data_IF_048965934462
#
_entry.id   IF_048965934462
#
_cell.length_a   1.000
_cell.length_b   1.000
_cell.length_c   1.000
_cell.angle_alpha   90.00
_cell.angle_beta   90.00
_cell.angle_gamma   90.00
#
_symmetry.space_group_name_H-M   'P 1'
#
loop_
_entity.id
_entity.type
_entity.pdbx_description
1 polymer ?
#
# COMPACT_ATOMS: atom_id res chain seq x y z
N UNK A 1 2.28 3.95 -10.71
CA UNK A 1 1.95 2.75 -9.70
C UNK A 1 1.77 1.58 -10.11
N UNK A 2 1.14 1.33 -10.36
CA UNK A 2 1.10 -0.47 -11.06
C UNK A 2 2.07 -1.12 -12.04
N UNK A 3 3.09 -0.51 -12.36
CA UNK A 3 4.09 -0.80 -13.16
C UNK A 3 5.00 -0.63 -12.10
N UNK A 4 5.58 -0.41 -11.28
CA UNK A 4 6.38 -0.64 -10.25
C UNK A 4 6.15 -1.64 -9.57
N UNK A 5 5.05 -1.36 -8.82
CA UNK A 5 4.27 -2.55 -7.92
C UNK A 5 4.70 -4.49 -8.51
N UNK A 6 4.07 -3.88 -10.48
CA UNK A 6 4.51 -5.44 -11.07
C UNK A 6 5.82 -5.87 -10.98
N UNK A 7 7.08 -4.56 -11.67
CA UNK A 7 8.31 -4.94 -11.36
C UNK A 7 9.01 -5.56 -10.10
N UNK A 8 8.24 -4.87 -8.89
CA UNK A 8 8.66 -5.81 -7.82
C UNK A 8 7.98 -7.15 -7.49
N UNK A 9 6.59 -7.04 -8.16
CA UNK A 9 6.07 -8.92 -7.93
C UNK A 9 7.08 -9.68 -9.11
N UNK A 10 7.97 -9.47 -10.33
CA UNK A 10 8.93 -10.05 -11.39
C UNK A 10 9.93 -10.25 -10.71
N UNK A 11 10.67 -9.65 -9.68
CA UNK A 11 11.94 -9.25 -9.04
C UNK A 11 11.99 -9.98 -7.97
N UNK A 12 11.38 -10.66 -7.32
CA UNK A 12 10.87 -11.89 -6.44
C UNK A 12 11.85 -11.45 -4.96
N UNK A 13 11.43 -10.11 -4.47
CA UNK A 13 12.13 -10.24 -3.04
C UNK A 13 11.90 -11.56 -2.22
N UNK A 14 12.80 -11.45 -1.41
CA UNK A 14 12.60 -12.52 -0.22
C UNK A 14 11.99 -11.48 0.97
N UNK A 15 10.77 -12.42 1.32
CA UNK A 15 9.86 -11.74 2.48
C UNK A 15 11.19 -11.75 3.75
N UNK A 16 11.52 -9.97 4.40
CA UNK A 16 11.92 -9.91 5.39
C UNK A 16 11.99 -8.66 6.13
N UNK A 17 11.13 -8.83 6.99
CA UNK A 17 10.97 -7.95 8.33
C UNK A 17 11.91 -7.06 8.66
N UNK A 18 13.22 -6.26 8.42
CA UNK A 18 13.88 -5.89 9.51
C UNK A 18 14.14 -4.19 9.00
N UNK A 19 14.82 -4.09 9.88
CA UNK A 19 14.97 -2.22 10.23
C UNK A 19 16.77 -2.20 9.22
N UNK A 20 16.51 -1.16 8.34
CA UNK A 20 17.64 -0.69 7.48
C UNK A 20 18.09 0.89 7.88
N UNK A 21 19.26 0.95 7.77
CA UNK A 21 19.76 2.29 8.38
C UNK A 21 19.45 3.13 6.80
N UNK A 22 19.32 4.50 6.76
CA UNK A 22 18.64 4.66 5.85
C UNK A 22 16.93 4.48 4.95
N UNK A 23 16.45 3.56 5.69
CA UNK A 23 15.17 3.04 5.48
C UNK A 23 14.95 2.24 4.00
N UNK A 24 16.10 2.37 3.28
CA UNK A 24 15.78 1.20 1.96
C UNK A 24 16.27 -0.26 2.48
N UNK A 25 15.40 -0.85 2.41
CA UNK A 25 15.99 -2.67 1.83
C UNK A 25 16.87 -2.45 0.46
N UNK A 26 17.77 -4.02 0.90
CA UNK A 26 18.26 -3.99 -0.55
C UNK A 26 17.30 -4.92 -1.54
N UNK A 27 17.79 -4.73 -2.59
CA UNK A 27 16.74 -5.39 -3.60
C UNK A 27 16.38 -6.90 -3.96
N UNK A 28 17.13 -7.73 -2.76
CA UNK A 28 16.44 -9.13 -2.56
C UNK A 28 15.66 -9.09 -1.71
N UNK A 29 15.19 -7.98 -1.00
CA UNK A 29 14.38 -7.74 -0.33
C UNK A 29 13.34 -6.83 0.42
N UNK A 30 12.32 -7.61 1.04
CA UNK A 30 10.86 -6.34 1.30
C UNK A 30 9.33 -7.28 1.46
N UNK A 31 8.78 -6.73 2.53
CA UNK A 31 7.85 -6.81 2.88
C UNK A 31 6.65 -6.38 2.45
N UNK A 32 5.11 -6.18 2.54
CA UNK A 32 4.19 -5.60 2.25
C UNK A 32 4.09 -3.99 1.56
N UNK A 33 4.55 -3.14 2.01
CA UNK A 33 5.29 -1.62 2.20
C UNK A 33 6.36 -1.65 1.51
N UNK A 34 6.70 -2.09 1.37
CA UNK A 34 8.06 -2.41 0.07
C UNK A 34 7.54 -2.15 -1.46
N UNK A 35 6.39 -3.16 -2.05
CA UNK A 35 5.97 -3.02 -2.57
C UNK A 35 5.27 -1.19 -3.18
N UNK A 36 4.69 -1.16 -1.95
CA UNK A 36 4.02 0.68 -2.05
C UNK A 36 5.15 1.60 -2.05
N UNK A 37 6.24 1.95 -1.27
CA UNK A 37 6.93 2.72 -1.44
C UNK A 37 7.79 2.81 -3.06
N UNK A 38 8.47 1.60 -3.75
CA UNK A 38 9.33 1.00 -4.79
C UNK A 38 8.09 1.48 -5.94
N UNK A 39 6.54 1.46 -5.72
CA UNK A 39 5.95 1.51 -6.59
C UNK A 39 5.30 3.24 -6.54
N UNK A 40 5.43 3.64 -5.35
CA UNK A 40 5.60 5.23 -5.45
C UNK A 40 6.89 5.98 -6.23
N UNK A 41 8.33 5.16 -5.99
CA UNK A 41 9.30 5.71 -6.70
C UNK A 41 9.32 5.84 -8.09
N UNK A 42 8.82 4.19 -8.50
CA UNK A 42 8.50 4.18 -10.31
C UNK A 42 7.58 4.66 -10.47
N UNK A 43 6.83 5.88 -9.86
CA UNK A 43 5.78 6.45 -10.57
C UNK A 43 6.19 7.91 -9.98
N UNK A 44 7.13 8.21 -9.93
CA UNK A 44 8.30 9.54 -9.97
C UNK A 44 7.71 10.17 -8.37
N UNK A 45 7.28 9.79 -7.08
CA UNK A 45 6.89 10.12 -5.87
C UNK A 45 8.14 9.58 -4.57
N UNK A 46 8.60 10.03 -4.10
CA UNK A 46 9.63 10.26 -2.78
C UNK A 46 8.33 10.07 -1.69
N UNK A 47 7.75 9.01 -1.56
CA UNK A 47 6.84 8.49 -0.42
C UNK A 47 7.60 8.77 0.84
N UNK A 48 8.94 8.37 1.07
CA UNK A 48 9.82 8.66 2.12
C UNK A 48 9.46 10.47 2.47
N UNK A 49 9.94 11.48 1.68
CA UNK A 49 9.60 12.60 2.39
C UNK A 49 8.21 12.91 2.16
N UNK A 50 7.38 12.65 1.67
CA UNK A 50 6.40 12.96 1.53
C UNK A 50 5.61 12.54 2.75
N UNK A 51 5.60 11.35 3.55
CA UNK A 51 5.43 10.31 5.00
C UNK A 51 6.27 11.56 6.26
N UNK A 52 7.41 11.41 6.07
CA UNK A 52 8.15 12.30 6.72
C UNK A 52 8.02 14.24 6.87
N UNK A 53 7.46 14.85 5.89
CA UNK A 53 6.67 16.07 6.11
C UNK A 53 5.64 16.05 6.46
N UNK A 54 4.52 14.77 6.11
CA UNK A 54 3.19 15.20 6.88
C UNK A 54 3.21 14.60 8.39
N UNK A 55 4.29 13.62 8.71
CA UNK A 55 4.46 13.79 10.15
C UNK A 55 4.90 14.98 10.96
N UNK A 56 5.66 15.61 10.42
CA UNK A 56 6.57 16.14 11.13
C UNK A 56 5.79 17.50 11.33
N UNK A 57 4.34 17.86 10.51
CA UNK A 57 3.26 19.01 10.75
C UNK A 57 2.06 18.19 11.27
N UNK A 58 1.99 17.11 11.41
CA UNK A 58 0.93 16.51 12.23
C UNK A 58 1.43 15.43 13.39
N UNK A 59 2.19 15.44 13.75
CA UNK A 59 2.72 14.46 14.89
C UNK A 59 1.80 13.68 15.79
N UNK A 60 0.90 14.62 16.47
CA UNK A 60 -0.02 13.66 17.31
C UNK A 60 -1.27 13.04 16.39
N UNK A 61 -1.42 13.02 15.20
CA UNK A 61 -2.14 12.14 14.36
C UNK A 61 -1.25 10.57 14.10
N UNK A 62 -0.18 10.89 14.60
CA UNK A 62 0.42 9.34 13.99
C UNK A 62 1.24 8.59 15.49
N UNK A 63 0.42 8.47 16.31
CA UNK A 63 0.04 7.22 17.16
C UNK A 63 1.12 6.37 17.00
N UNK A 64 1.82 5.68 16.22
CA UNK A 64 2.54 4.70 15.93
C UNK A 64 4.12 5.47 16.09
N UNK A 65 4.06 6.59 15.69
CA UNK A 65 5.63 7.54 15.91
C UNK A 65 5.53 7.62 17.70
N UNK A 66 4.77 7.51 18.48
CA UNK A 66 4.77 8.18 19.67
C UNK A 66 5.49 9.22 20.02
N UNK A 67 5.46 10.43 19.51
CA UNK A 67 6.02 11.69 19.18
C UNK A 67 7.74 11.58 18.80
N UNK A 68 8.01 10.40 18.39
CA UNK A 68 9.62 10.39 18.59
C UNK A 68 9.84 9.91 16.77
N UNK A 69 9.85 10.71 15.12
CA UNK A 69 9.45 10.22 14.05
C UNK A 69 11.22 9.51 13.72
N UNK A 70 10.87 8.39 13.20
CA UNK A 70 12.04 7.62 12.76
C UNK A 70 12.12 7.43 11.08
N UNK A 71 12.84 8.42 10.55
CA UNK A 71 12.35 8.54 8.67
C UNK A 71 12.96 7.57 8.24
N UNK A 72 13.72 6.04 8.98
CA UNK A 72 14.44 5.15 8.27
C UNK A 72 13.09 4.11 7.93
N UNK A 73 11.97 4.13 8.84
CA UNK A 73 11.25 3.20 9.16
C UNK A 73 10.04 3.32 9.01
N UNK A 74 9.73 4.55 9.40
CA UNK A 74 7.98 5.26 9.60
C UNK A 74 6.77 5.56 7.98
N UNK A 75 7.89 5.62 6.59
CA UNK A 75 6.81 4.94 5.97
C UNK A 75 7.06 3.54 5.26
N UNK A 76 8.01 2.91 6.06
CA UNK A 76 7.42 1.29 5.94
C UNK A 76 6.36 0.76 7.06
N UNK A 77 5.64 1.44 7.54
CA UNK A 77 4.51 1.17 8.26
C UNK A 77 2.89 1.57 8.13
N UNK A 78 2.72 0.36 7.90
CA UNK A 78 1.14 -0.15 7.99
C UNK A 78 -0.01 1.28 8.25
N UNK A 79 0.28 1.34 9.79
CA UNK A 79 -0.63 2.25 10.68
C UNK A 79 -0.22 3.83 10.06
N UNK A 80 1.04 3.91 9.61
CA UNK A 80 1.57 5.14 9.88
C UNK A 80 0.86 5.66 7.99
N UNK A 81 0.73 4.75 7.43
CA UNK A 81 0.81 4.95 5.50
C UNK A 81 -0.74 5.25 5.92
N UNK A 82 -1.52 4.42 6.50
CA UNK A 82 -2.75 4.77 6.68
C UNK A 82 -3.51 6.15 6.91
N UNK A 83 -2.59 6.60 7.75
CA UNK A 83 -2.89 7.87 8.41
C UNK A 83 -2.63 8.82 7.23
N UNK A 84 -1.45 8.92 6.73
CA UNK A 84 -0.50 9.58 5.67
C UNK A 84 -1.66 9.59 4.32
N UNK A 85 -2.43 8.39 3.72
CA UNK A 85 -3.21 8.33 3.13
C UNK A 85 -4.67 8.73 3.26
N UNK A 86 -5.01 8.85 4.46
CA UNK A 86 -6.42 9.37 4.61
C UNK A 86 -6.15 11.12 4.51
N UNK A 87 -4.70 11.40 4.89
CA UNK A 87 -5.06 13.07 4.56
C UNK A 87 -4.05 13.46 3.36
N UNK A 88 -3.73 12.44 2.40
CA UNK A 88 -3.11 13.15 1.13
C UNK A 88 -3.71 12.38 0.04
N UNK A 89 -4.65 12.04 0.25
CA UNK A 89 -5.21 10.60 -1.00
C UNK A 89 -6.70 10.34 -1.00
N UNK A 90 -7.55 10.65 -1.75
CA UNK A 90 -9.16 10.12 -1.59
C UNK A 90 -9.61 9.02 -1.29
N UNK A 91 -9.99 9.02 -0.43
CA UNK A 91 -10.29 7.78 0.39
C UNK A 91 -11.62 7.48 -0.33
N UNK A 92 -11.94 5.99 -0.85
CA UNK A 92 -13.07 5.99 -1.46
C UNK A 92 -14.07 4.96 -0.95
N UNK A 93 -15.20 4.48 -1.62
CA UNK A 93 -16.10 2.60 -1.15
C UNK A 93 -14.85 1.70 -0.52
N UNK A 94 -15.48 1.01 0.05
CA UNK A 94 -14.87 -0.38 0.36
C UNK A 94 -15.91 -1.02 0.52
N UNK A 95 -16.94 -1.00 -0.19
CA UNK A 95 -17.95 -2.25 -0.80
C UNK A 95 -17.48 -2.45 -2.26
N UNK A 96 -17.03 -3.95 -2.52
CA UNK A 96 -17.12 -4.66 -3.63
C UNK A 96 -18.41 -5.41 -3.73
N UNK A 97 -18.82 -5.02 -5.11
CA UNK A 97 -19.99 -5.69 -5.31
C UNK A 97 -19.30 -6.61 -7.16
N UNK A 98 -19.01 -7.88 -6.79
CA UNK A 98 -18.69 -8.41 -7.82
C UNK A 98 -19.96 -8.22 -8.74
N UNK A 99 -19.70 -7.95 -10.35
CA UNK A 99 -20.42 -8.14 -11.12
C UNK A 99 -21.03 -6.50 -11.36
N UNK A 100 -21.22 -6.05 -10.32
CA UNK A 100 -21.68 -4.29 -10.40
C UNK A 100 -20.46 -3.42 -11.09
N UNK A 101 -20.64 -2.82 -12.54
CA UNK A 101 -19.67 -2.24 -13.02
C UNK A 101 -19.66 -0.91 -12.30
N UNK A 102 -21.19 -0.50 -11.96
CA UNK A 102 -21.14 1.18 -11.78
C UNK A 102 -19.97 1.05 -9.94
N UNK A 103 -20.35 -0.01 -9.20
CA UNK A 103 -19.74 -0.20 -8.12
C UNK A 103 -18.16 -0.58 -8.19
N UNK A 104 -17.61 -1.54 -9.75
CA UNK A 104 -16.36 -1.89 -9.80
C UNK A 104 -15.63 -0.48 -10.25
N UNK A 105 -16.01 0.35 -11.20
CA UNK A 105 -15.32 1.45 -11.48
C UNK A 105 -15.07 2.55 -10.53
N UNK A 106 -15.10 2.36 -9.22
CA UNK A 106 -14.58 3.25 -8.02
C UNK A 106 -12.94 2.69 -7.80
N UNK A 107 -12.79 1.17 -8.16
CA UNK A 107 -11.70 0.35 -8.11
C UNK A 107 -11.14 0.34 -9.30
N UNK A 108 -9.80 1.36 -9.28
CA UNK A 108 -8.49 1.48 -9.90
C UNK A 108 -7.57 0.98 -9.96
N UNK A 109 -6.94 0.31 -11.38
CA UNK A 109 -5.39 0.27 -11.07
C UNK A 109 -4.58 1.20 -10.20
N UNK A 110 -3.38 0.85 -9.22
CA UNK A 110 -2.66 1.76 -8.45
C UNK A 110 -3.75 2.15 -7.43
N UNK A 111 -4.84 2.11 -7.07
CA UNK A 111 -5.80 2.44 -5.60
C UNK A 111 -4.54 1.35 -4.86
N UNK A 112 -4.41 1.94 -3.34
CA UNK A 112 -4.01 1.09 -2.65
C UNK A 112 -5.45 1.01 -1.04
N UNK A 113 -5.10 -0.55 -0.86
CA UNK A 113 -6.03 -0.75 0.17
C UNK A 113 -5.30 -1.14 1.13
N UNK A 114 -5.90 -1.42 2.18
CA UNK A 114 -5.06 -1.79 3.58
C UNK A 114 -5.98 -2.34 4.52
N UNK A 115 -5.57 -3.84 4.96
CA UNK A 115 -6.09 -4.12 5.88
C UNK A 115 -6.31 -4.38 7.11
N UNK A 116 -7.04 -4.79 8.46
CA UNK A 116 -7.03 -4.73 9.75
C UNK A 116 -6.15 -6.01 10.29
N UNK A 117 -5.50 -5.77 11.66
CA UNK A 117 -5.38 -6.61 12.56
C UNK A 117 -6.07 -7.72 12.40
N UNK A 118 -6.11 -9.14 13.05
CA UNK A 118 -4.57 -9.65 12.90
C UNK A 118 -3.61 -9.99 11.85
N UNK A 119 -3.85 -9.73 10.64
CA UNK A 119 -3.62 -10.15 9.22
C UNK A 119 -3.39 -8.52 8.66
N UNK A 120 -2.90 -7.76 9.63
CA UNK A 120 -2.76 -6.04 8.89
C UNK A 120 -1.98 -6.14 7.77
N UNK A 121 -2.24 -5.44 6.96
CA UNK A 121 -1.77 -5.88 5.36
C UNK A 121 -2.25 -4.29 5.10
N UNK A 122 -1.28 -4.22 3.60
CA UNK A 122 -1.07 -2.71 2.52
C UNK A 122 -1.18 -3.42 1.18
N UNK A 123 -1.64 -3.09 0.09
CA UNK A 123 -1.47 -3.24 -1.45
C UNK A 123 -2.21 -2.53 -2.48
N UNK A 124 -1.84 -2.83 -3.58
CA UNK A 124 -1.95 -2.14 -4.56
C UNK A 124 -2.85 -2.88 -5.68
N UNK A 125 -3.93 -1.88 -6.08
CA UNK A 125 -4.62 -2.44 -6.90
C UNK A 125 -4.28 -2.50 -8.31
N UNK A 126 -4.22 -4.18 -9.38
CA UNK A 126 -3.85 -4.45 -10.32
C UNK A 126 -4.66 -4.20 -11.44
N UNK A 127 -4.09 -3.80 -12.24
CA UNK A 127 -5.17 -3.54 -13.87
C UNK A 127 -5.20 -4.83 -13.71
N UNK A 128 -4.99 -6.30 -13.50
CA UNK A 128 -5.63 -7.39 -13.56
C UNK A 128 -7.06 -7.61 -13.19
N UNK A 129 -7.96 -8.47 -13.48
CA UNK A 129 -9.06 -8.18 -13.22
C UNK A 129 -10.14 -9.87 -13.01
N UNK A 130 -10.37 -10.29 -12.15
CA UNK A 130 -11.41 -11.58 -12.31
C UNK A 130 -12.65 -11.28 -13.66
N UNK A 131 -12.97 -12.31 -13.94
CA UNK A 131 -14.51 -12.31 -14.82
C UNK A 131 -15.44 -11.19 -14.09
N UNK A 132 -15.46 -11.20 -13.06
CA UNK A 132 -16.44 -10.45 -12.39
C UNK A 132 -16.39 -8.98 -11.94
N UNK A 133 -14.76 -8.51 -12.51
CA UNK A 133 -14.10 -7.40 -12.63
C UNK A 133 -13.92 -6.69 -11.24
N UNK A 134 -13.41 -7.65 -10.71
CA UNK A 134 -12.47 -7.49 -8.83
C UNK A 134 -11.42 -7.39 -9.18
N UNK A 135 -10.66 -6.09 -9.07
CA UNK A 135 -9.36 -6.58 -9.16
C UNK A 135 -8.42 -6.77 -8.48
N UNK A 136 -7.58 -7.56 -8.91
CA UNK A 136 -6.42 -8.45 -7.69
C UNK A 136 -5.81 -7.56 -7.40
N UNK A 137 -4.74 -8.27 -6.47
CA UNK A 137 -3.71 -7.20 -5.35
C UNK A 137 -2.60 -7.53 -5.47
N UNK A 138 -1.44 -6.53 -5.88
CA UNK A 138 -0.15 -6.22 -5.80
C UNK A 138 0.38 -6.69 -4.45
N UNK A 139 0.60 -7.03 -3.96
CA UNK A 139 1.48 -7.32 -2.79
C UNK A 139 2.37 -8.52 -2.40
N UNK A 140 3.29 -7.97 -0.95
CA UNK A 140 4.04 -9.26 -0.22
C UNK A 140 3.61 -9.43 0.87
N UNK A 141 3.03 -10.75 1.32
CA UNK A 141 2.94 -11.85 2.43
C UNK A 141 3.71 -12.63 2.48
N UNK A 142 5.12 -13.15 1.46
CA UNK A 142 6.02 -13.87 1.91
C UNK A 142 5.51 -15.47 0.93
N UNK A 143 6.34 -16.04 0.52
CA UNK A 143 7.59 -15.96 0.67
C UNK A 143 8.23 -14.69 -0.36
N UNK A 144 7.80 -14.72 -1.44
CA UNK A 144 7.91 -13.75 -2.69
C UNK A 144 6.90 -12.72 -2.86
N UNK A 145 6.98 -11.32 -3.46
CA UNK A 145 5.73 -10.67 -3.71
C UNK A 145 4.81 -11.32 -5.26
N UNK A 146 3.32 -11.30 -4.75
CA UNK A 146 2.45 -11.65 -6.05
C UNK A 146 1.60 -10.51 -6.52
N UNK A 147 0.87 -11.25 -7.33
CA UNK A 147 -0.20 -10.91 -8.40
C UNK A 147 -1.18 -11.55 -8.05
N UNK A 148 -2.28 -11.82 -7.06
CA UNK A 148 -3.16 -12.28 -6.39
C UNK A 148 -4.50 -12.09 -6.25
N UNK A 149 -5.42 -12.78 -6.11
CA UNK A 149 -7.30 -12.74 -6.22
C UNK A 149 -7.78 -13.16 -4.54
N UNK A 150 -6.96 -11.86 -3.88
CA UNK A 150 -6.90 -12.09 -2.10
C UNK A 150 -7.78 -10.48 -2.01
N UNK A 151 -8.29 -9.54 -3.10
CA UNK A 151 -9.01 -8.81 -2.14
C UNK A 151 -9.86 -8.98 -1.14
N UNK A 152 -11.03 -9.68 -1.63
CA UNK A 152 -12.24 -9.90 -1.13
C UNK A 152 -12.02 -10.83 -0.05
N UNK A 153 -10.61 -11.84 -0.14
CA UNK A 153 -10.19 -12.97 0.56
C UNK A 153 -9.41 -13.48 1.77
N UNK A 154 -9.20 -11.63 2.01
CA UNK A 154 -7.74 -11.38 2.74
C UNK A 154 -8.26 -12.05 4.60
N UNK A 155 -7.78 -12.61 4.91
CA UNK A 155 -8.12 -13.02 6.26
C UNK A 155 -8.51 -12.00 6.90
N UNK A 156 -8.63 -10.76 6.66
CA UNK A 156 -8.94 -9.68 7.79
C UNK A 156 -9.48 -8.86 6.92
N UNK A 157 -10.70 -7.53 7.42
CA UNK A 157 -11.25 -7.04 6.71
C UNK A 157 -10.40 -5.58 5.80
N UNK A 158 -11.06 -5.36 5.15
CA UNK A 158 -10.56 -3.70 4.54
C UNK A 158 -10.53 -2.31 5.23
N UNK A 159 -9.60 -1.93 5.64
CA UNK A 159 -9.71 -0.74 6.56
C UNK A 159 -9.49 0.66 5.63
N UNK A 160 -9.13 0.69 4.45
CA UNK A 160 -9.23 2.15 3.46
C UNK A 160 -8.88 1.61 2.02
N UNK A 161 -9.79 2.30 1.72
CA UNK A 161 -9.27 2.17 -0.17
C UNK A 161 -9.02 3.59 -0.62
N UNK A 162 -7.67 3.56 -1.21
CA UNK A 162 -7.58 5.26 -1.36
C UNK A 162 -6.99 5.58 -2.91
N UNK A 163 -7.23 6.19 -3.80
CA UNK A 163 -6.54 6.86 -4.79
C UNK A 163 -5.47 8.26 -4.47
N UNK A 164 -4.26 7.61 -4.83
CA UNK A 164 -3.25 8.76 -5.07
C UNK A 164 -2.53 9.03 -6.14
N UNK A 165 -2.08 10.21 -6.37
CA UNK A 165 -2.24 11.38 -5.63
C UNK A 165 -3.88 12.08 -5.45
N UNK A 166 -4.25 12.67 -5.16
CA UNK A 166 -5.24 13.68 -4.67
C UNK A 166 -5.46 14.23 -6.21
N UNK A 167 -6.46 13.91 -7.01
CA UNK A 167 -6.35 14.19 -8.62
C UNK A 167 -7.61 15.12 -8.38
N UNK A 168 -7.67 16.63 -8.03
CA UNK A 168 -8.54 17.14 -8.02
C UNK A 168 -9.36 17.08 -9.37
#
# INVERSE_FOLDING_TARGET
MVAGAKAEVKRKPQYRSAYYQGGYPPESEGVCTDVVWRAFRDAGYDLKSLVDQDIRANIQEYSRVKGKPDPNIDFRRVPNLIVFLRRNAQELTREIIPGDVENLTLWQAGDIVTFAPPHEHIAILSDKRRPDGVPYILHNSGPTPSESDQLQNWPSQITGHFRFPFSL
#
